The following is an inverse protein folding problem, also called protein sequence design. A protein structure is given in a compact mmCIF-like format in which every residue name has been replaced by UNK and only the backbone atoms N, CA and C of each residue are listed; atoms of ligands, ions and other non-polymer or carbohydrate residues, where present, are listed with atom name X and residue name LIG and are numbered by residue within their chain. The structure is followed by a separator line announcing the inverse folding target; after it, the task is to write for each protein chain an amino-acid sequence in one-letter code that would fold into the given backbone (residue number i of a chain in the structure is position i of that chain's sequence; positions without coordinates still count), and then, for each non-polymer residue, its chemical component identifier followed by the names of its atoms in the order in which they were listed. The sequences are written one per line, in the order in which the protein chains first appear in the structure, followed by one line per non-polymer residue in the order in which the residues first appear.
data_IF_559044618303
#
_entry.id   IF_559044618303
#
_cell.length_a   1.000
_cell.length_b   1.000
_cell.length_c   1.000
_cell.angle_alpha   90.00
_cell.angle_beta   90.00
_cell.angle_gamma   90.00
#
_symmetry.space_group_name_H-M   'P 1'
#
loop_
_entity.id
_entity.type
_entity.pdbx_description
1 polymer ?
#
# COMPACT_ATOMS: atom_id res chain seq x y z
N UNK A 1 -29.90 -42.71 38.38
CA UNK A 1 -29.67 -42.10 37.10
C UNK A 1 -29.05 -41.20 36.94
N UNK A 2 -27.88 -41.10 36.83
CA UNK A 2 -26.89 -40.28 36.81
C UNK A 2 -27.32 -39.29 35.29
N UNK A 3 -28.07 -38.39 35.49
CA UNK A 3 -28.29 -37.48 34.20
C UNK A 3 -26.76 -36.69 33.72
N UNK A 4 -26.03 -37.88 32.79
CA UNK A 4 -25.11 -37.11 32.12
C UNK A 4 -25.69 -35.40 31.43
N UNK A 5 -25.53 -34.37 32.31
CA UNK A 5 -25.53 -33.22 31.60
C UNK A 5 -24.24 -33.05 31.25
N UNK A 6 -23.70 -33.29 30.00
CA UNK A 6 -22.13 -33.16 29.14
C UNK A 6 -22.51 -33.32 28.04
N UNK A 7 -21.86 -32.17 27.42
CA UNK A 7 -21.77 -32.56 25.71
C UNK A 7 -23.24 -31.93 25.16
N UNK A 8 -23.22 -30.31 25.19
CA UNK A 8 -23.72 -29.27 24.27
C UNK A 8 -22.11 -28.65 23.97
N UNK A 9 -21.86 -28.26 24.57
CA UNK A 9 -20.23 -26.88 25.15
C UNK A 9 -19.55 -27.81 24.44
N UNK A 10 -19.23 -29.06 24.83
CA UNK A 10 -18.08 -29.77 23.94
C UNK A 10 -18.29 -29.79 22.43
N UNK A 11 -19.57 -29.84 21.92
CA UNK A 11 -19.86 -29.74 20.49
C UNK A 11 -19.58 -28.54 19.62
N UNK A 12 -19.80 -27.61 20.69
CA UNK A 12 -19.53 -25.85 20.49
C UNK A 12 -18.40 -25.71 20.02
N UNK A 13 -17.59 -26.02 20.54
CA UNK A 13 -16.22 -26.29 20.84
C UNK A 13 -15.20 -27.10 19.82
N UNK A 14 -16.16 -28.10 19.57
CA UNK A 14 -15.65 -28.77 18.48
C UNK A 14 -15.78 -28.33 17.07
N UNK A 15 -17.12 -27.45 16.50
CA UNK A 15 -17.59 -27.13 15.77
C UNK A 15 -16.80 -25.81 15.31
N UNK A 16 -16.03 -24.37 16.40
CA UNK A 16 -14.92 -24.12 16.34
C UNK A 16 -13.70 -24.11 15.97
N UNK A 17 -13.17 -25.46 15.61
CA UNK A 17 -11.94 -26.28 15.38
C UNK A 17 -12.14 -25.53 13.80
N UNK A 18 -10.87 -24.51 13.15
CA UNK A 18 -10.87 -24.29 11.96
C UNK A 18 -10.77 -25.59 11.64
N UNK A 19 -11.62 -26.37 10.95
CA UNK A 19 -11.51 -27.51 9.69
C UNK A 19 -11.31 -27.51 8.39
N UNK A 20 -9.86 -26.78 8.08
CA UNK A 20 -9.37 -26.46 6.86
C UNK A 20 -8.25 -27.17 6.87
N UNK A 21 -8.53 -28.74 6.29
CA UNK A 21 -7.81 -29.36 5.05
C UNK A 21 -8.62 -29.52 4.63
N UNK A 22 -8.38 -29.32 3.43
CA UNK A 22 -8.93 -28.73 2.22
C UNK A 22 -8.30 -28.67 0.55
N UNK A 23 -8.20 -27.38 0.62
CA UNK A 23 -7.36 -26.43 -0.59
C UNK A 23 -6.47 -25.70 -0.17
N UNK A 24 -5.73 -25.48 -1.23
CA UNK A 24 -4.86 -24.73 -1.26
C UNK A 24 -4.83 -23.23 -1.36
N UNK A 25 -4.75 -22.23 -0.12
CA UNK A 25 -5.00 -21.03 -0.28
C UNK A 25 -3.89 -20.37 -0.08
N UNK A 26 -3.95 -19.02 0.07
CA UNK A 26 -2.73 -18.13 -0.07
C UNK A 26 -3.61 -16.42 0.90
N UNK A 27 -3.27 -16.22 1.09
CA UNK A 27 -3.13 -15.06 1.75
C UNK A 27 -2.26 -14.09 1.82
N UNK A 28 -1.87 -12.57 1.80
CA UNK A 28 -0.67 -11.50 2.21
C UNK A 28 -1.63 -11.14 3.22
N UNK A 29 -0.82 -11.31 4.49
CA UNK A 29 -0.60 -10.25 5.88
C UNK A 29 -2.10 -10.82 6.43
N UNK A 30 -2.60 -12.37 5.87
CA UNK A 30 -4.01 -12.24 6.62
C UNK A 30 -5.40 -12.39 5.76
N UNK A 31 -5.03 -11.43 4.79
CA UNK A 31 -6.44 -11.03 3.21
C UNK A 31 -5.93 -12.26 1.95
N UNK A 32 -7.13 -12.04 1.74
CA UNK A 32 -7.39 -13.15 0.32
C UNK A 32 -7.14 -12.71 -0.73
N UNK A 33 -7.17 -12.83 -2.13
CA UNK A 33 -7.65 -12.49 -3.00
C UNK A 33 -7.19 -10.81 -3.65
N UNK A 34 -7.71 -9.75 -2.67
CA UNK A 34 -6.84 -8.46 -2.83
C UNK A 34 -6.95 -7.81 -2.06
N UNK A 35 -5.31 -7.03 -1.92
CA UNK A 35 -4.87 -6.86 -0.20
C UNK A 35 -4.52 -5.35 -0.74
N UNK A 36 -4.48 -4.86 0.32
CA UNK A 36 -4.35 -3.34 0.67
C UNK A 36 -3.09 -2.78 1.43
N UNK A 37 -2.16 -2.23 0.92
CA UNK A 37 -0.76 -1.68 1.72
C UNK A 37 -0.21 -0.81 1.56
N UNK A 38 0.56 0.06 2.34
CA UNK A 38 1.34 1.52 1.77
C UNK A 38 2.89 0.78 1.43
N UNK A 39 3.40 1.84 0.92
CA UNK A 39 4.65 1.89 -0.04
C UNK A 39 5.53 1.80 0.89
N UNK A 40 6.50 0.76 1.74
CA UNK A 40 7.84 0.93 3.05
C UNK A 40 6.80 -0.68 4.08
N UNK A 41 5.54 -0.91 4.28
CA UNK A 41 5.31 -1.65 4.42
C UNK A 41 5.68 -3.13 4.51
N UNK A 42 6.05 -4.02 5.70
CA UNK A 42 6.06 -5.59 5.76
C UNK A 42 4.81 -6.32 5.47
N UNK A 43 5.18 -6.95 4.56
CA UNK A 43 3.76 -8.18 3.93
C UNK A 43 4.42 -9.18 3.71
N UNK A 44 3.42 -10.61 4.55
CA UNK A 44 4.08 -11.59 4.65
C UNK A 44 2.82 -12.53 4.03
N UNK A 45 3.48 -13.11 2.65
CA UNK A 45 2.59 -14.07 2.18
C UNK A 45 2.93 -15.26 2.69
N UNK A 46 1.72 -16.10 2.48
CA UNK A 46 1.26 -17.44 3.05
C UNK A 46 0.64 -18.08 2.18
N UNK A 47 0.77 -19.25 2.56
CA UNK A 47 0.41 -20.60 1.99
C UNK A 47 -0.38 -21.87 3.10
N UNK A 48 -1.22 -22.69 2.73
CA UNK A 48 -1.88 -23.40 3.56
C UNK A 48 -2.21 -24.33 3.01
N UNK A 49 -2.84 -25.48 3.43
CA UNK A 49 -3.19 -26.88 2.60
C UNK A 49 -2.69 -27.64 1.61
N UNK A 50 -0.94 -27.81 1.94
CA UNK A 50 0.19 -28.39 0.92
C UNK A 50 0.46 -29.88 1.15
N UNK A 51 -0.38 -30.12 2.01
CA UNK A 51 0.04 -31.24 2.46
C UNK A 51 0.65 -32.16 1.89
N UNK A 52 0.39 -32.06 0.38
CA UNK A 52 1.28 -33.26 -0.53
C UNK A 52 2.41 -32.51 -1.77
N UNK A 53 2.07 -31.49 -1.34
CA UNK A 53 2.98 -30.68 -2.45
C UNK A 53 4.40 -30.94 -2.41
N UNK A 54 5.26 -30.93 -3.77
CA UNK A 54 6.15 -31.50 -3.99
C UNK A 54 7.95 -30.15 -3.76
N UNK A 55 6.86 -29.22 -4.31
CA UNK A 55 7.24 -27.89 -4.19
C UNK A 55 6.27 -27.13 -4.12
N UNK A 56 6.74 -25.51 -4.06
CA UNK A 56 5.95 -24.52 -4.41
C UNK A 56 6.66 -23.60 -4.62
N UNK A 57 5.98 -22.50 -5.15
CA UNK A 57 6.53 -21.46 -6.06
C UNK A 57 5.64 -20.02 -5.90
N UNK A 58 6.60 -19.10 -5.63
CA UNK A 58 5.86 -17.43 -5.83
C UNK A 58 6.47 -16.95 -7.16
N UNK A 59 5.50 -16.37 -7.56
CA UNK A 59 6.25 -15.18 -8.75
C UNK A 59 4.97 -14.03 -8.52
N UNK A 60 5.84 -13.08 -8.01
CA UNK A 60 5.23 -11.50 -7.66
C UNK A 60 5.25 -10.77 -8.85
N UNK A 61 5.67 -10.98 -9.96
CA UNK A 61 5.89 -10.87 -11.48
C UNK A 61 6.95 -9.51 -11.60
N UNK A 62 7.06 -9.29 -10.69
CA UNK A 62 8.31 -8.01 -10.53
C UNK A 62 9.27 -7.81 -9.13
N UNK A 63 10.28 -7.97 -9.19
CA UNK A 63 10.45 -7.46 -8.16
C UNK A 63 10.32 -6.70 -6.87
N UNK A 64 10.22 -7.35 -5.94
CA UNK A 64 9.11 -6.77 -4.63
C UNK A 64 9.52 -6.28 -3.52
N UNK A 65 10.62 -6.97 -3.17
CA UNK A 65 11.21 -6.34 -1.76
C UNK A 65 13.22 -5.77 -2.64
N UNK A 66 13.25 -5.27 -3.37
CA UNK A 66 14.29 -5.23 -4.56
C UNK A 66 14.96 -6.81 -5.42
N UNK A 67 15.85 -6.33 -6.08
CA UNK A 67 16.37 -6.90 -6.99
C UNK A 67 17.10 -8.35 -6.58
N UNK A 68 16.42 -9.05 -7.59
CA UNK A 68 16.29 -10.58 -7.44
C UNK A 68 15.28 -11.34 -6.08
N UNK A 69 14.15 -10.62 -5.96
CA UNK A 69 12.81 -10.97 -5.11
C UNK A 69 11.75 -11.54 -5.79
N UNK A 70 11.76 -11.80 -6.93
CA UNK A 70 10.69 -11.81 -7.99
C UNK A 70 9.98 -12.91 -7.47
N UNK A 71 10.83 -14.09 -7.16
CA UNK A 71 10.46 -15.38 -7.39
C UNK A 71 10.95 -16.48 -5.62
N UNK A 72 10.13 -16.97 -5.37
CA UNK A 72 10.47 -17.46 -3.49
C UNK A 72 9.63 -19.21 -3.45
N UNK A 73 10.74 -20.14 -3.01
CA UNK A 73 9.78 -21.26 -3.09
C UNK A 73 9.92 -21.54 -1.70
N UNK A 74 9.52 -20.57 -0.63
CA UNK A 74 9.21 -20.75 0.42
C UNK A 74 7.36 -21.00 0.78
N UNK A 75 6.79 -21.35 1.68
CA UNK A 75 5.72 -21.29 1.60
C UNK A 75 5.09 -20.05 2.16
N UNK A 76 5.97 -19.69 3.14
CA UNK A 76 5.49 -18.22 3.77
C UNK A 76 7.03 -17.67 3.19
N UNK A 77 7.02 -16.30 3.34
CA UNK A 77 7.62 -15.19 2.56
C UNK A 77 7.60 -13.91 2.87
N UNK A 78 8.10 -12.99 3.73
CA UNK A 78 8.38 -11.51 4.04
C UNK A 78 9.29 -10.56 3.14
N UNK A 79 8.38 -9.87 3.04
CA UNK A 79 8.97 -8.79 1.74
C UNK A 79 8.40 -7.51 2.42
N UNK A 80 9.38 -6.25 2.25
CA UNK A 80 9.10 -4.81 2.36
C UNK A 80 9.03 -4.22 0.79
N UNK A 81 7.70 -4.05 0.88
CA UNK A 81 7.40 -3.70 -0.38
C UNK A 81 7.50 -1.80 -0.50
N UNK A 82 8.49 -1.41 -1.29
CA UNK A 82 9.01 -0.02 -1.58
C UNK A 82 8.32 0.70 -2.85
N UNK A 83 7.39 0.06 -4.23
CA UNK A 83 7.20 0.61 -5.27
C UNK A 83 5.62 0.59 -5.28
N UNK A 84 5.36 1.80 -4.90
CA UNK A 84 3.68 1.63 -5.44
C UNK A 84 3.07 0.89 -6.76
N UNK A 85 1.92 0.50 -6.58
CA UNK A 85 1.05 0.17 -7.92
C UNK A 85 0.75 -1.17 -7.86
N UNK A 86 -0.02 -1.96 -8.41
CA UNK A 86 -0.60 -3.28 -8.68
C UNK A 86 0.46 -4.94 -8.84
N UNK A 87 0.58 -5.03 -7.88
CA UNK A 87 1.21 -6.65 -8.22
C UNK A 87 0.55 -8.02 -8.26
N UNK A 88 0.35 -8.33 -9.30
CA UNK A 88 -0.15 -9.85 -9.41
C UNK A 88 0.70 -10.99 -8.95
N UNK A 89 0.73 -11.25 -7.83
CA UNK A 89 0.90 -12.88 -7.40
C UNK A 89 0.34 -13.62 -7.74
N UNK A 90 1.27 -14.71 -8.45
CA UNK A 90 0.86 -15.95 -8.73
C UNK A 90 1.71 -16.75 -7.20
N UNK A 91 0.72 -17.86 -6.96
CA UNK A 91 1.64 -19.28 -5.98
C UNK A 91 1.46 -20.22 -7.29
N UNK A 92 2.06 -20.93 -7.29
CA UNK A 92 1.95 -22.18 -8.04
C UNK A 92 2.69 -23.38 -6.79
N UNK A 93 1.73 -24.61 -6.65
CA UNK A 93 1.80 -25.48 -5.63
C UNK A 93 2.43 -26.51 -6.69
N UNK A 94 3.16 -27.29 -6.94
CA UNK A 94 3.39 -28.49 -7.57
C UNK A 94 2.73 -30.06 -6.76
N UNK A 95 2.38 -30.81 -7.67
CA UNK A 95 2.01 -32.11 -7.24
C UNK A 95 2.61 -33.16 -8.36
N UNK A 96 2.34 -34.89 -8.03
CA UNK A 96 3.09 -35.31 -8.81
C UNK A 96 2.21 -35.60 -10.06
N UNK A 97 0.28 -35.23 -9.89
CA UNK A 97 -0.57 -35.63 -11.10
C UNK A 97 -1.18 -34.23 -11.41
N UNK A 98 -1.23 -33.15 -10.32
CA UNK A 98 -1.37 -31.68 -11.24
C UNK A 98 -0.66 -30.46 -10.36
N UNK A 99 -0.63 -29.52 -10.92
CA UNK A 99 -0.48 -28.58 -10.12
C UNK A 99 -1.63 -27.43 -9.81
N UNK A 100 -1.39 -26.87 -8.80
CA UNK A 100 -2.58 -25.96 -8.32
C UNK A 100 -2.21 -24.35 -8.70
N UNK A 101 -2.47 -23.93 -9.06
CA UNK A 101 -2.12 -22.50 -9.44
C UNK A 101 -3.20 -21.48 -8.61
N UNK A 102 -2.65 -20.34 -7.66
CA UNK A 102 -3.42 -19.55 -7.26
C UNK A 102 -3.03 -18.02 -7.50
N UNK A 103 -3.74 -16.76 -7.64
CA UNK A 103 -3.72 -15.39 -7.68
C UNK A 103 -3.99 -14.48 -6.88
N UNK A 104 -2.78 -13.96 -6.39
CA UNK A 104 -3.70 -12.46 -4.89
C UNK A 104 -3.03 -11.18 -6.01
N UNK A 105 -3.99 -10.21 -6.04
CA UNK A 105 -3.70 -8.58 -6.21
C UNK A 105 -3.03 -7.81 -4.96
N UNK A 106 -1.85 -7.44 -4.90
CA UNK A 106 -1.50 -6.52 -3.99
C UNK A 106 -1.72 -4.92 -4.53
N UNK A 107 -2.29 -3.98 -3.95
CA UNK A 107 -2.58 -3.07 -4.43
C UNK A 107 -1.30 -2.08 -3.11
N UNK A 108 -0.29 -1.66 -3.76
CA UNK A 108 0.69 -0.93 -2.90
C UNK A 108 -0.01 0.68 -3.17
N UNK A 109 -0.03 1.50 -2.13
CA UNK A 109 -0.37 2.44 -2.21
C UNK A 109 1.22 3.32 -1.81
N UNK A 110 1.01 4.91 -2.07
CA UNK A 110 1.82 6.18 -1.70
C UNK A 110 1.34 7.31 -1.26
N UNK A 111 1.01 7.48 -0.05
CA UNK A 111 0.79 8.54 0.12
C UNK A 111 1.79 9.06 0.64
N UNK A 112 1.32 10.29 -0.51
CA UNK A 112 2.79 11.71 -0.09
C UNK A 112 1.94 12.23 1.21
N UNK A 113 3.18 12.56 2.09
CA UNK A 113 2.51 12.77 3.79
C UNK A 113 3.60 14.22 2.86
N UNK A 114 2.53 15.52 2.19
CA UNK A 114 2.47 16.55 2.07
C UNK A 114 2.45 17.01 3.51
N UNK A 115 3.68 17.59 4.26
CA UNK A 115 3.99 18.43 5.41
C UNK A 115 3.37 19.38 4.72
N UNK A 116 2.13 20.01 4.81
CA UNK A 116 1.96 21.09 4.79
C UNK A 116 2.40 21.78 5.96
N UNK A 117 3.74 21.81 6.58
CA UNK A 117 4.19 23.07 7.29
C UNK A 117 4.28 24.03 6.22
N UNK A 118 2.87 24.87 6.95
CA UNK A 118 2.86 26.22 6.45
C UNK A 118 3.73 26.89 6.60
N UNK A 119 4.82 26.89 6.27
CA UNK A 119 6.15 27.40 6.53
C UNK A 119 5.79 28.87 6.41
N UNK A 120 5.49 29.73 7.33
CA UNK A 120 5.37 31.04 8.11
C UNK A 120 6.63 31.58 7.85
N UNK A 121 6.72 32.06 6.31
CA UNK A 121 8.02 32.46 5.84
C UNK A 121 7.50 34.20 6.30
N UNK A 122 7.52 34.12 7.22
CA UNK A 122 7.32 36.04 7.37
C UNK A 122 8.34 37.02 6.23
N UNK A 123 9.91 36.45 5.74
CA UNK A 123 10.44 37.28 4.99
C UNK A 123 10.24 36.85 3.49
N UNK A 124 9.27 35.82 3.11
CA UNK A 124 8.53 35.43 1.54
C UNK A 124 7.07 36.83 2.06
N UNK A 125 6.43 36.67 2.90
CA UNK A 125 5.29 37.50 3.13
C UNK A 125 5.83 39.35 2.68
N UNK A 126 6.82 39.31 3.43
CA UNK A 126 7.41 40.77 3.33
C UNK A 126 8.37 41.16 1.96
N UNK A 127 8.56 39.72 1.58
CA UNK A 127 8.99 40.26 0.28
C UNK A 127 7.94 40.66 -0.58
N UNK A 128 6.51 39.59 -0.44
CA UNK A 128 6.02 39.91 -1.69
C UNK A 128 5.08 41.43 -1.23
N UNK A 129 4.49 41.48 -0.20
CA UNK A 129 3.90 42.93 0.36
C UNK A 129 4.86 44.11 0.03
N UNK A 130 6.07 44.00 0.15
CA UNK A 130 7.24 44.78 0.05
C UNK A 130 7.19 45.54 -1.60
N UNK A 131 7.20 44.53 -2.37
CA UNK A 131 7.16 44.46 -4.00
C UNK A 131 5.96 44.70 -4.02
N UNK A 132 5.07 44.95 -3.61
CA UNK A 132 3.76 45.64 -4.15
C UNK A 132 3.53 47.03 -4.03
N UNK A 133 4.08 47.64 -2.76
CA UNK A 133 4.24 48.84 -2.00
C UNK A 133 5.22 49.30 -3.15
N UNK A 134 6.11 48.72 -3.62
CA UNK A 134 7.08 49.38 -4.10
C UNK A 134 6.49 49.35 -6.09
N UNK A 135 6.28 48.54 -6.30
CA UNK A 135 4.93 48.81 -7.65
C UNK A 135 3.91 49.78 -7.40
N UNK A 136 3.19 49.50 -6.70
CA UNK A 136 2.08 50.26 -6.42
C UNK A 136 2.81 52.22 -6.02
N UNK A 137 3.78 52.23 -5.71
CA UNK A 137 4.25 53.74 -5.93
C UNK A 137 5.03 54.02 -7.18
N UNK A 138 5.54 53.35 -8.09
CA UNK A 138 6.07 53.35 -9.30
C UNK A 138 5.09 53.86 -10.31
N UNK A 139 3.96 53.07 -9.69
CA UNK A 139 3.08 53.15 -11.19
C UNK A 139 2.20 54.34 -10.52
N UNK A 140 1.92 54.92 -9.70
CA UNK A 140 1.49 56.05 -9.14
C UNK A 140 2.37 57.08 -9.60
N UNK A 141 3.57 57.17 -9.55
CA UNK A 141 4.92 57.80 -9.83
C UNK A 141 4.43 58.19 -11.62
N UNK A 142 4.86 57.18 -12.32
CA UNK A 142 4.45 57.59 -13.55
C UNK A 142 3.25 58.07 -14.38
N UNK A 143 2.36 57.44 -13.64
CA UNK A 143 0.99 58.58 -13.66
C UNK A 143 0.87 59.58 -14.00
N UNK A 144 1.54 60.44 -12.47
CA UNK A 144 1.46 61.52 -12.31
C UNK A 144 2.14 62.36 -13.29
N UNK A 145 3.20 61.44 -13.74
CA UNK A 145 4.15 62.50 -14.42
C UNK A 145 3.30 62.41 -16.04
N UNK A 146 3.14 61.23 -16.47
CA UNK A 146 1.78 61.14 -17.58
C UNK A 146 1.04 62.31 -17.76
N UNK A 147 0.49 62.33 -16.55
CA UNK A 147 -0.62 63.99 -16.28
C UNK A 147 -0.35 64.78 -16.27
N UNK A 148 0.59 65.43 -15.94
CA UNK A 148 1.57 66.35 -16.15
C UNK A 148 1.67 67.40 -17.97
N UNK A 149 2.64 65.82 -18.47
CA UNK A 149 2.49 66.12 -19.64
C UNK A 149 1.76 66.54 -20.05
N UNK A 150 0.15 65.91 -19.97
CA UNK A 150 -1.09 66.19 -20.94
C UNK A 150 -1.73 67.26 -20.79
N UNK A 151 -0.98 68.14 -19.30
CA UNK A 151 -1.69 69.27 -18.91
C UNK A 151 -1.07 70.40 -20.01
N UNK A 152 -0.05 70.17 -19.94
CA UNK A 152 1.28 70.61 -21.03
C UNK A 152 1.14 71.02 -22.57
N UNK A 153 0.23 70.42 -23.24
CA UNK A 153 -0.05 70.14 -24.40
C UNK A 153 -1.42 70.68 -24.53
#
# INVERSE_FOLDING_TARGET
MVKFKSSLIIIIILLLLPTTTGEVEIEANGESDLVFVDAGDEVTFSATGLDNATSVEWDFGRDIGGNGTRYSNLSSVTHTVHASGRYNVTFTAFYEEEDIVKELILIVNYEEEYQEDIVHNEALFFAIAGSELIMSAMLGYWTHQIRKEKVYL
#
